data_IF_766762139540
#
_entry.id   IF_766762139540
#
_cell.length_a   1.000
_cell.length_b   1.000
_cell.length_c   1.000
_cell.angle_alpha   90.00
_cell.angle_beta   90.00
_cell.angle_gamma   90.00
#
_symmetry.space_group_name_H-M   'P 1'
#
loop_
_entity.id
_entity.type
_entity.pdbx_description
1 polymer ?
#
# COMPACT_ATOMS: atom_id res chain seq x y z
N UNK A 1 15.23 3.07 35.01
CA UNK A 1 16.34 2.12 34.99
C UNK A 1 16.37 0.50 35.08
N UNK A 2 16.23 0.27 33.88
CA UNK A 2 16.02 -1.32 33.80
C UNK A 2 16.88 -1.82 32.62
N UNK A 3 17.53 -2.44 32.71
CA UNK A 3 19.03 -2.92 32.04
C UNK A 3 18.06 -3.98 31.15
N UNK A 4 18.62 -3.42 29.60
CA UNK A 4 18.40 -4.72 28.05
C UNK A 4 20.07 -5.94 28.63
N UNK A 5 19.34 -7.31 27.84
CA UNK A 5 20.65 -8.22 28.39
C UNK A 5 20.78 -7.86 27.10
N UNK A 6 22.71 -8.20 27.05
CA UNK A 6 23.34 -8.72 26.04
C UNK A 6 23.81 -9.85 25.95
N UNK A 7 23.27 -10.72 24.55
CA UNK A 7 24.10 -12.21 24.60
C UNK A 7 24.83 -11.79 23.35
N UNK A 8 26.30 -12.60 23.03
CA UNK A 8 26.72 -12.32 22.01
C UNK A 8 26.36 -14.19 21.07
N UNK A 9 26.15 -14.39 20.30
CA UNK A 9 27.23 -15.71 19.23
C UNK A 9 26.23 -16.71 20.05
N UNK A 10 26.27 -18.23 19.05
CA UNK A 10 27.24 -18.63 17.87
C UNK A 10 25.79 -19.47 17.03
N UNK A 11 26.62 -19.82 15.86
CA UNK A 11 26.54 -20.78 14.78
C UNK A 11 25.86 -22.22 14.84
N UNK A 12 25.39 -22.82 13.66
CA UNK A 12 25.66 -24.15 12.75
C UNK A 12 25.52 -23.66 11.64
N UNK A 13 26.15 -24.19 10.73
CA UNK A 13 25.66 -24.77 9.40
C UNK A 13 24.94 -26.26 9.51
N UNK A 14 24.39 -26.08 8.36
CA UNK A 14 24.67 -27.60 7.56
C UNK A 14 23.35 -27.43 6.28
N UNK A 15 23.74 -27.75 5.08
CA UNK A 15 23.80 -28.78 3.58
C UNK A 15 22.30 -28.71 3.09
N UNK A 16 22.57 -28.79 1.93
CA UNK A 16 21.90 -28.40 0.64
C UNK A 16 21.50 -29.79 0.11
N UNK A 17 20.53 -29.79 -1.14
CA UNK A 17 19.95 -30.65 -2.05
C UNK A 17 19.08 -31.75 -2.05
N UNK A 18 17.86 -31.35 -2.29
CA UNK A 18 17.51 -32.04 -4.32
C UNK A 18 16.29 -32.78 -3.99
N UNK A 19 15.45 -32.76 -4.74
CA UNK A 19 15.33 -32.40 -6.34
C UNK A 19 13.44 -33.10 -6.27
N UNK A 20 12.83 -32.36 -7.70
CA UNK A 20 11.80 -32.51 -8.51
C UNK A 20 10.70 -32.75 -8.18
N UNK A 21 10.10 -31.80 -9.44
CA UNK A 21 8.66 -31.73 -10.03
C UNK A 21 7.37 -32.25 -9.61
N UNK A 22 6.48 -31.13 -9.81
CA UNK A 22 5.43 -31.59 -10.34
C UNK A 22 4.80 -29.93 -10.87
N UNK A 23 5.02 -30.45 -12.20
CA UNK A 23 4.17 -29.30 -12.84
C UNK A 23 2.55 -29.43 -13.48
N UNK A 24 2.04 -28.54 -13.35
CA UNK A 24 0.97 -28.12 -14.37
C UNK A 24 -0.57 -27.22 -13.86
N UNK A 25 -0.27 -25.65 -14.86
CA UNK A 25 -1.35 -24.94 -14.92
C UNK A 25 -1.63 -23.51 -14.24
N UNK A 26 -0.54 -23.21 -14.60
CA UNK A 26 -0.51 -21.42 -14.54
C UNK A 26 -0.12 -20.47 -15.32
N UNK A 27 -1.29 -19.87 -16.28
CA UNK A 27 -0.89 -18.81 -17.03
C UNK A 27 -0.12 -17.79 -17.06
N UNK A 28 1.23 -17.86 -17.20
CA UNK A 28 1.86 -16.92 -17.13
C UNK A 28 1.96 -15.67 -17.48
N UNK A 29 1.24 -14.62 -16.35
CA UNK A 29 1.30 -13.52 -16.25
C UNK A 29 2.62 -12.67 -17.39
N UNK A 30 2.78 -12.34 -18.07
CA UNK A 30 4.18 -11.37 -18.75
C UNK A 30 4.41 -10.56 -17.45
N UNK A 31 6.22 -11.22 -16.99
CA UNK A 31 6.46 -10.37 -16.09
C UNK A 31 7.48 -9.38 -16.72
N UNK A 32 6.99 -8.11 -16.79
CA UNK A 32 7.70 -7.29 -17.52
C UNK A 32 8.75 -6.45 -16.25
N UNK A 33 10.00 -7.32 -15.93
CA UNK A 33 10.70 -6.58 -15.10
C UNK A 33 11.44 -5.21 -15.60
N UNK A 34 10.91 -4.02 -14.91
CA UNK A 34 10.64 -3.09 -14.67
C UNK A 34 12.22 -2.95 -14.06
N UNK A 35 13.29 -2.55 -14.05
CA UNK A 35 14.36 -2.23 -13.39
C UNK A 35 13.70 -0.69 -12.42
N UNK A 36 14.50 -0.83 -11.44
CA UNK A 36 13.96 0.11 -10.37
C UNK A 36 14.81 1.49 -10.75
N UNK A 37 14.26 2.03 -12.15
CA UNK A 37 14.63 3.43 -12.54
C UNK A 37 14.70 4.96 -11.40
N UNK A 38 16.07 5.44 -11.16
CA UNK A 38 16.04 6.78 -10.43
C UNK A 38 15.04 8.16 -11.64
N UNK A 39 14.00 8.37 -11.30
CA UNK A 39 13.56 9.88 -12.09
C UNK A 39 13.48 10.70 -11.45
N UNK A 40 14.02 11.98 -11.92
CA UNK A 40 14.05 12.83 -11.18
C UNK A 40 13.94 13.84 -12.38
N UNK A 41 12.62 14.64 -12.63
CA UNK A 41 11.98 15.35 -13.02
C UNK A 41 12.16 16.72 -12.31
N UNK A 42 12.93 17.98 -13.29
CA UNK A 42 12.97 19.43 -12.48
C UNK A 42 11.71 19.81 -12.82
N UNK A 43 11.51 20.67 -11.42
CA UNK A 43 10.59 21.05 -11.45
C UNK A 43 8.65 20.77 -10.72
N UNK A 44 8.92 19.21 -10.30
CA UNK A 44 9.00 18.21 -9.50
C UNK A 44 9.00 18.55 -8.08
N UNK A 45 7.80 19.04 -7.38
CA UNK A 45 7.73 18.94 -5.72
C UNK A 45 8.27 17.74 -5.01
N UNK A 46 8.56 16.76 -5.77
CA UNK A 46 9.50 15.28 -5.24
C UNK A 46 10.25 15.01 -6.45
N UNK A 47 11.43 13.68 -6.14
CA UNK A 47 12.01 13.46 -6.36
C UNK A 47 11.49 11.55 -6.56
N UNK A 48 11.20 11.08 -7.93
CA UNK A 48 10.71 9.35 -7.67
C UNK A 48 12.52 8.87 -7.71
N UNK A 49 12.72 8.41 -6.35
CA UNK A 49 14.11 7.26 -5.97
C UNK A 49 13.99 6.20 -6.59
N UNK A 50 12.39 5.91 -6.55
CA UNK A 50 11.94 3.76 -7.29
C UNK A 50 10.92 3.92 -7.59
N UNK A 51 10.55 2.98 -8.09
CA UNK A 51 9.10 3.01 -8.68
C UNK A 51 8.80 1.27 -8.37
N UNK A 52 7.75 1.33 -8.47
CA UNK A 52 7.26 -0.36 -9.24
C UNK A 52 5.42 0.16 -9.21
N UNK A 53 5.03 -0.55 -11.02
CA UNK A 53 3.97 -0.35 -11.00
C UNK A 53 3.24 -1.73 -12.04
N UNK A 54 1.81 -2.15 -11.67
CA UNK A 54 1.46 -3.22 -12.40
C UNK A 54 0.24 -2.89 -13.38
N UNK A 55 -0.62 -3.34 -14.63
CA UNK A 55 -1.68 -2.99 -14.89
C UNK A 55 -2.25 -3.96 -13.56
N UNK A 56 -3.47 -3.49 -13.59
CA UNK A 56 -4.60 -3.29 -12.87
C UNK A 56 -5.34 -4.80 -13.04
N UNK A 57 -5.80 -5.52 -12.68
CA UNK A 57 -6.70 -6.96 -13.26
C UNK A 57 -8.11 -6.44 -14.35
N UNK A 58 -8.34 -5.20 -13.80
CA UNK A 58 -9.58 -5.00 -15.32
C UNK A 58 -8.75 -4.09 -16.23
N UNK A 59 -7.28 -3.96 -16.25
CA UNK A 59 -6.62 -3.61 -17.67
C UNK A 59 -6.88 -2.47 -18.16
N UNK A 60 -7.19 -1.24 -17.52
CA UNK A 60 -7.95 -0.10 -17.24
C UNK A 60 -6.98 1.10 -17.19
N UNK A 61 -5.98 0.60 -15.55
CA UNK A 61 -4.80 1.74 -15.56
C UNK A 61 -4.05 0.48 -14.82
N UNK A 62 -2.92 1.59 -14.32
CA UNK A 62 -1.67 0.85 -13.39
C UNK A 62 -1.92 1.53 -12.03
N UNK A 63 -1.43 0.04 -11.07
CA UNK A 63 -1.20 0.88 -9.89
C UNK A 63 0.10 0.91 -9.54
N UNK A 64 0.75 2.05 -8.92
CA UNK A 64 2.01 2.43 -8.66
C UNK A 64 2.52 2.24 -7.30
N UNK A 65 3.28 1.99 -7.07
CA UNK A 65 4.22 2.38 -5.71
C UNK A 65 5.49 3.01 -6.18
N UNK A 66 5.90 3.85 -5.41
CA UNK A 66 6.62 4.70 -5.07
C UNK A 66 7.49 5.22 -4.11
N UNK A 67 8.54 4.93 -4.21
CA UNK A 67 9.79 5.84 -2.90
C UNK A 67 10.28 7.29 -3.81
N UNK A 68 9.70 8.40 -2.92
CA UNK A 68 9.69 9.75 -3.84
C UNK A 68 10.90 10.04 -2.16
N UNK A 69 11.64 11.18 -2.91
CA UNK A 69 12.15 11.97 -2.08
C UNK A 69 11.44 13.34 -1.95
N UNK A 70 10.59 14.02 -0.71
CA UNK A 70 9.95 15.26 -0.79
C UNK A 70 11.11 16.48 -0.54
N UNK A 71 11.40 17.33 -1.84
CA UNK A 71 12.87 18.23 -2.20
C UNK A 71 12.76 19.14 -1.11
N UNK A 72 11.83 19.47 -0.16
CA UNK A 72 12.01 21.00 0.44
C UNK A 72 12.37 20.54 1.71
N UNK A 73 12.43 18.62 2.33
CA UNK A 73 12.30 18.53 3.64
C UNK A 73 13.56 17.29 3.41
N UNK A 74 13.92 16.93 2.08
CA UNK A 74 14.83 15.95 2.21
C UNK A 74 14.42 14.52 2.88
N UNK A 75 12.81 14.05 2.54
CA UNK A 75 12.16 13.54 3.39
C UNK A 75 12.04 12.43 2.47
N UNK A 76 12.15 10.92 2.71
CA UNK A 76 11.68 9.49 2.20
C UNK A 76 10.12 9.69 2.20
N UNK A 77 9.92 9.41 1.47
CA UNK A 77 7.88 8.87 1.70
C UNK A 77 7.93 7.97 0.55
N UNK A 78 6.66 7.14 1.25
CA UNK A 78 6.22 6.03 -0.10
C UNK A 78 5.04 6.91 -0.61
N UNK A 79 4.95 6.61 -1.61
CA UNK A 79 3.89 7.07 -2.71
C UNK A 79 2.66 5.76 -3.27
N UNK A 80 1.32 5.52 -3.16
CA UNK A 80 0.94 4.28 -3.77
C UNK A 80 -0.34 5.49 -4.81
N UNK A 81 -0.31 5.19 -5.72
CA UNK A 81 -1.20 6.17 -7.31
C UNK A 81 -1.88 5.27 -7.78
N UNK A 82 -3.10 5.91 -8.64
CA UNK A 82 -3.21 4.95 -9.57
C UNK A 82 -3.33 6.19 -11.10
N UNK A 83 -2.70 5.31 -12.33
CA UNK A 83 -2.03 5.97 -13.39
C UNK A 83 -3.30 5.24 -14.58
N UNK A 84 -3.14 6.65 -15.28
CA UNK A 84 -4.06 6.23 -16.23
C UNK A 84 -3.39 6.79 -17.57
N UNK A 85 -3.83 6.09 -18.84
CA UNK A 85 -3.40 6.40 -20.30
C UNK A 85 -4.20 8.01 -20.73
N UNK A 86 -3.61 8.67 -20.83
CA UNK A 86 -3.55 10.06 -21.55
C UNK A 86 -4.12 9.94 -22.90
N UNK A 87 -4.18 10.93 -23.53
CA UNK A 87 -4.89 11.08 -25.24
C UNK A 87 -3.57 10.91 -25.83
N UNK A 88 -2.18 10.45 -25.34
CA UNK A 88 -1.22 10.17 -26.26
C UNK A 88 -1.04 8.71 -25.78
N UNK A 89 -1.60 7.96 -25.22
CA UNK A 89 -1.52 6.95 -24.41
C UNK A 89 -0.24 6.62 -23.70
N UNK A 90 -0.15 7.65 -23.04
CA UNK A 90 1.00 7.84 -21.83
C UNK A 90 0.41 7.66 -20.37
N UNK A 91 0.65 6.94 -19.68
CA UNK A 91 0.82 6.58 -18.32
C UNK A 91 0.96 7.93 -17.08
N UNK A 92 -0.58 8.61 -16.65
CA UNK A 92 -0.14 9.64 -16.40
C UNK A 92 -0.99 9.20 -14.53
N UNK A 93 -0.22 10.10 -13.49
CA UNK A 93 -1.04 10.15 -11.84
C UNK A 93 -2.41 10.97 -12.24
N UNK A 94 -3.61 9.94 -11.92
CA UNK A 94 -4.51 10.95 -11.64
C UNK A 94 -4.86 11.33 -10.48
N UNK A 95 -5.58 12.64 -10.49
CA UNK A 95 -5.45 13.08 -9.13
C UNK A 95 -7.11 12.52 -8.43
N UNK A 96 -6.87 11.27 -7.84
CA UNK A 96 -8.05 10.48 -7.53
C UNK A 96 -7.35 10.17 -6.47
N UNK A 97 -7.95 9.45 -5.08
CA UNK A 97 -7.58 8.54 -4.31
C UNK A 97 -7.54 7.31 -4.94
N UNK A 98 -6.33 6.16 -4.66
CA UNK A 98 -6.13 4.86 -4.84
C UNK A 98 -7.75 4.21 -4.62
N UNK A 99 -7.79 3.53 -5.44
CA UNK A 99 -9.18 2.54 -5.17
C UNK A 99 -8.61 1.45 -6.07
N UNK A 100 -8.69 0.24 -5.33
CA UNK A 100 -7.97 -0.88 -5.84
C UNK A 100 -9.03 -2.35 -4.70
N UNK A 101 -8.88 -3.37 -5.35
CA UNK A 101 -9.31 -4.45 -4.67
C UNK A 101 -8.21 -5.34 -4.01
N UNK A 102 -8.40 -6.03 -2.47
CA UNK A 102 -7.17 -6.84 -1.90
C UNK A 102 -6.64 -7.19 -2.71
N UNK A 103 -6.79 -7.81 -3.68
CA UNK A 103 -6.02 -8.96 -4.57
C UNK A 103 -4.67 -7.83 -5.35
N UNK A 104 -5.09 -6.56 -5.61
CA UNK A 104 -4.30 -5.76 -6.39
C UNK A 104 -3.33 -4.87 -5.68
N UNK A 105 -3.86 -4.78 -4.43
CA UNK A 105 -3.15 -4.08 -3.38
C UNK A 105 -1.95 -4.97 -2.97
N UNK A 106 -2.32 -6.50 -2.65
CA UNK A 106 -1.44 -7.67 -2.21
C UNK A 106 -0.40 -7.43 -3.81
N UNK A 107 -0.62 -7.74 -4.50
CA UNK A 107 0.31 -7.85 -5.90
C UNK A 107 1.08 -6.49 -5.90
N UNK A 108 0.77 -5.16 -5.33
CA UNK A 108 1.70 -3.84 -4.99
C UNK A 108 2.70 -4.18 -3.95
N UNK A 109 2.50 -4.62 -3.04
CA UNK A 109 3.30 -5.04 -1.80
C UNK A 109 4.37 -6.15 -2.31
N UNK A 110 3.37 -6.97 -2.94
CA UNK A 110 4.41 -8.57 -3.12
C UNK A 110 5.76 -7.83 -4.07
N UNK A 111 4.90 -7.06 -5.15
CA UNK A 111 5.84 -5.99 -6.40
C UNK A 111 7.42 -5.49 -5.73
N UNK A 112 6.36 -4.28 -4.60
CA UNK A 112 7.12 -3.63 -3.64
C UNK A 112 8.46 -4.34 -2.97
N UNK A 113 8.20 -5.07 -2.55
CA UNK A 113 8.85 -5.95 -1.86
C UNK A 113 10.49 -6.46 -2.35
N UNK A 114 9.62 -7.41 -3.51
CA UNK A 114 10.83 -7.88 -5.02
C UNK A 114 11.78 -7.12 -5.62
N UNK A 115 11.05 -5.41 -5.72
CA UNK A 115 11.82 -4.41 -6.22
C UNK A 115 12.64 -3.69 -5.22
N UNK A 116 12.30 -3.81 -3.82
CA UNK A 116 12.68 -3.19 -2.83
C UNK A 116 12.48 -2.08 -2.74
N UNK A 117 11.25 -1.28 -3.24
CA UNK A 117 10.63 -0.43 -2.94
C UNK A 117 10.30 -0.35 -1.44
N UNK A 118 9.57 -1.14 -1.31
CA UNK A 118 9.58 -1.62 0.30
C UNK A 118 10.90 -2.25 0.77
N UNK A 119 11.12 -0.55 1.70
CA UNK A 119 12.11 -1.01 2.55
C UNK A 119 12.15 -2.55 3.17
N UNK A 120 13.60 -3.36 3.76
CA UNK A 120 13.41 -3.91 4.68
C UNK A 120 13.11 -3.91 6.17
N UNK A 121 13.05 -2.59 6.29
CA UNK A 121 12.40 -1.95 8.02
C UNK A 121 11.36 -1.86 7.56
N UNK A 122 10.99 -1.53 6.83
CA UNK A 122 9.15 -1.50 6.15
C UNK A 122 8.68 -3.07 6.49
N UNK A 123 9.16 -3.98 4.98
CA UNK A 123 8.69 -5.15 5.69
C UNK A 123 8.94 -6.17 7.09
N UNK A 124 9.81 -5.85 7.97
CA UNK A 124 9.60 -5.96 9.29
C UNK A 124 8.41 -5.56 10.20
N UNK A 125 8.62 -4.56 10.17
CA UNK A 125 7.55 -2.99 10.64
C UNK A 125 5.74 -3.82 10.13
N UNK A 126 5.80 -4.67 9.52
CA UNK A 126 4.45 -5.04 8.49
C UNK A 126 4.11 -6.06 9.07
N UNK A 127 5.61 -6.84 9.11
CA UNK A 127 5.05 -8.16 10.05
C UNK A 127 5.12 -8.36 11.29
N UNK A 128 5.90 -7.30 11.41
CA UNK A 128 5.41 -7.09 13.51
C UNK A 128 4.20 -6.47 13.50
N UNK A 129 3.72 -5.67 13.13
CA UNK A 129 2.11 -5.19 13.05
C UNK A 129 1.48 -6.04 13.09
N UNK A 130 1.44 -7.05 11.73
CA UNK A 130 0.84 -8.39 11.48
C UNK A 130 0.58 -9.15 12.39
N UNK A 131 1.63 -9.93 13.24
CA UNK A 131 1.75 -10.58 14.24
C UNK A 131 1.07 -10.15 15.69
N UNK A 132 1.07 -8.86 15.80
CA UNK A 132 1.14 -8.47 17.04
C UNK A 132 -0.71 -7.44 16.79
N UNK A 133 -1.17 -7.65 16.25
CA UNK A 133 -2.02 -6.89 16.56
C UNK A 133 -3.76 -7.92 15.76
N UNK A 134 -4.65 -8.13 16.84
CA UNK A 134 -6.04 -8.80 16.41
C UNK A 134 -6.69 -8.35 15.60
N UNK A 135 -6.92 -8.89 14.44
CA UNK A 135 -7.67 -8.26 13.25
C UNK A 135 -9.20 -8.27 13.64
N UNK A 136 -9.82 -7.04 13.21
CA UNK A 136 -10.89 -7.47 13.52
C UNK A 136 -11.67 -7.83 12.41
N UNK A 137 -12.65 -8.50 12.28
CA UNK A 137 -14.01 -9.20 11.25
C UNK A 137 -14.35 -8.09 10.51
N UNK A 138 -14.48 -8.20 9.24
CA UNK A 138 -14.71 -6.92 8.24
C UNK A 138 -16.50 -6.70 8.69
N UNK A 139 -16.53 -4.81 9.24
CA UNK A 139 -18.08 -4.91 9.61
C UNK A 139 -18.61 -5.37 8.29
N UNK A 140 -20.17 -5.47 8.74
CA UNK A 140 -21.64 -5.80 7.63
C UNK A 140 -22.56 -4.92 7.57
N UNK A 141 -22.15 -3.73 7.69
CA UNK A 141 -23.09 -2.59 8.06
C UNK A 141 -22.12 -1.81 7.69
N UNK A 142 -22.32 -0.86 6.38
CA UNK A 142 -21.81 0.87 5.97
C UNK A 142 -21.72 2.02 7.30
N UNK A 143 -20.95 2.36 8.03
CA UNK A 143 -20.23 3.51 9.03
C UNK A 143 -20.84 4.39 8.34
N UNK A 144 -21.01 4.86 6.50
CA UNK A 144 -21.05 5.83 6.05
C UNK A 144 -22.03 5.38 4.72
N UNK A 145 -22.39 6.17 4.21
CA UNK A 145 -23.06 5.96 3.05
C UNK A 145 -23.04 7.18 1.67
N UNK A 146 -22.77 6.96 1.17
CA UNK A 146 -22.53 8.20 -0.31
C UNK A 146 -23.42 8.00 -1.63
N UNK A 147 -23.28 8.41 -2.12
CA UNK A 147 -24.31 8.54 -3.56
C UNK A 147 -23.41 7.08 -4.29
N UNK A 148 -22.05 7.38 -4.55
CA UNK A 148 -20.99 6.51 -5.12
C UNK A 148 -20.86 5.00 -4.42
N UNK A 149 -20.22 5.11 -3.43
CA UNK A 149 -20.05 4.36 -2.56
C UNK A 149 -20.45 4.07 -1.08
N UNK A 150 -20.42 3.37 -0.59
CA UNK A 150 -20.82 2.72 1.03
C UNK A 150 -19.28 2.63 1.69
N UNK A 151 -19.06 3.03 2.90
CA UNK A 151 -17.94 3.28 3.44
C UNK A 151 -18.07 1.62 4.85
N UNK A 152 -17.39 1.13 4.67
CA UNK A 152 -17.63 -0.15 5.68
C UNK A 152 -16.63 -0.18 6.98
N UNK A 153 -15.37 0.31 6.52
CA UNK A 153 -14.16 0.25 7.79
C UNK A 153 -13.55 1.47 7.56
N UNK A 154 -12.73 2.12 8.49
CA UNK A 154 -11.50 2.97 8.00
C UNK A 154 -10.83 3.28 9.57
N UNK A 155 -9.42 2.82 8.37
CA UNK A 155 -8.48 3.28 9.61
C UNK A 155 -7.61 4.44 9.14
N UNK A 156 -6.91 5.13 10.04
CA UNK A 156 -6.83 6.32 10.27
C UNK A 156 -5.45 7.00 10.86
N UNK A 157 -4.45 7.64 10.44
CA UNK A 157 -3.38 8.48 10.95
C UNK A 157 -3.27 9.87 10.52
N UNK A 158 -3.24 10.51 12.02
CA UNK A 158 -3.09 12.14 11.68
C UNK A 158 -1.45 12.66 11.49
N UNK A 159 -1.49 12.98 10.43
CA UNK A 159 0.10 13.22 10.07
C UNK A 159 -0.08 14.81 9.16
N UNK A 160 0.87 15.66 10.55
CA UNK A 160 1.03 17.31 9.63
C UNK A 160 -0.12 17.97 9.82
N UNK A 161 -1.21 18.17 10.29
CA UNK A 161 -2.30 18.87 9.92
C UNK A 161 -3.45 17.98 9.32
N UNK A 162 -3.41 16.75 8.59
CA UNK A 162 -4.11 16.44 7.60
C UNK A 162 -4.48 15.08 8.45
N UNK A 163 -5.05 14.07 7.44
CA UNK A 163 -5.52 12.86 8.09
C UNK A 163 -5.63 12.11 7.07
N UNK A 164 -4.62 10.64 6.87
CA UNK A 164 -4.34 10.10 6.00
C UNK A 164 -5.50 8.50 6.36
N UNK A 165 -6.39 8.20 5.25
CA UNK A 165 -7.17 6.82 5.91
C UNK A 165 -6.65 6.08 4.81
N UNK A 166 -6.80 4.61 5.35
CA UNK A 166 -7.45 3.37 4.33
C UNK A 166 -8.98 2.79 4.91
N UNK A 167 -9.71 2.84 3.91
CA UNK A 167 -11.10 2.97 4.16
C UNK A 167 -11.67 1.52 2.93
N UNK A 168 -12.49 0.81 4.01
CA UNK A 168 -13.04 -0.43 2.78
C UNK A 168 -13.87 -0.27 2.78
N UNK A 169 -14.62 0.00 1.12
CA UNK A 169 -15.16 0.61 -0.07
C UNK A 169 -16.93 -0.36 -0.31
N UNK A 170 -17.48 0.13 -0.86
CA UNK A 170 -18.16 -0.63 -1.41
C UNK A 170 -18.86 0.10 -2.83
N UNK A 171 -18.14 0.04 -3.81
CA UNK A 171 -18.44 0.66 -4.85
C UNK A 171 -19.83 0.31 -5.39
N UNK A 172 -21.17 1.10 -5.94
CA UNK A 172 -22.32 0.66 -6.11
C UNK A 172 -22.58 0.19 -7.37
N UNK A 173 -22.18 0.71 -7.97
CA UNK A 173 -22.19 1.14 -9.68
C UNK A 173 -20.76 -0.44 -10.01
N UNK A 174 -20.15 -0.91 -9.32
CA UNK A 174 -19.49 -1.89 -9.62
C UNK A 174 -19.44 -3.29 -8.84
N UNK A 175 -20.18 -3.02 -8.04
CA UNK A 175 -20.86 -4.11 -6.87
C UNK A 175 -19.57 -4.77 -6.44
N UNK A 176 -18.24 -4.04 -6.20
CA UNK A 176 -16.68 -4.65 -5.72
C UNK A 176 -16.77 -4.07 -4.53
N UNK A 177 -15.94 -4.71 -3.37
CA UNK A 177 -15.09 -3.73 -2.42
C UNK A 177 -13.45 -3.66 -2.59
N UNK A 178 -13.53 -2.12 -2.69
CA UNK A 178 -12.44 -1.83 -2.67
C UNK A 178 -11.57 -1.59 -1.66
N UNK A 179 -10.05 -1.41 -1.14
CA UNK A 179 -9.88 -0.62 -0.44
C UNK A 179 -8.78 0.63 -0.92
N UNK A 180 -9.90 1.77 -0.36
CA UNK A 180 -9.34 3.03 -0.59
C UNK A 180 -8.21 3.49 0.23
N UNK A 181 -7.45 4.14 -0.04
CA UNK A 181 -6.41 5.41 0.38
C UNK A 181 -6.50 6.78 0.30
N UNK A 182 -7.05 7.49 0.72
CA UNK A 182 -7.60 8.92 0.89
C UNK A 182 -6.52 9.69 1.92
N UNK A 183 -6.68 11.32 1.73
CA UNK A 183 -5.85 12.22 2.16
C UNK A 183 -7.27 13.18 2.52
N UNK A 184 -7.36 13.87 4.00
CA UNK A 184 -8.54 14.52 4.47
C UNK A 184 -7.73 15.76 4.73
N UNK A 185 -8.17 17.02 4.71
CA UNK A 185 -7.75 17.87 4.89
C UNK A 185 -9.03 19.05 5.38
N UNK A 186 -8.69 20.04 6.51
CA UNK A 186 -10.14 20.72 6.90
C UNK A 186 -9.75 21.68 5.64
N UNK A 187 -11.12 22.02 5.03
CA UNK A 187 -11.49 23.26 3.78
C UNK A 187 -11.43 24.50 4.95
N UNK A 188 -11.56 25.82 3.91
CA UNK A 188 -11.49 26.91 5.01
C UNK A 188 -12.16 27.02 5.80
N UNK A 189 -13.35 26.59 5.73
CA UNK A 189 -14.88 26.98 6.35
C UNK A 189 -14.35 25.90 7.84
N UNK A 190 -13.00 24.97 7.80
CA UNK A 190 -12.88 24.06 9.16
C UNK A 190 -13.09 22.80 8.84
N UNK A 191 -14.24 22.63 7.88
CA UNK A 191 -14.71 20.74 8.02
C UNK A 191 -13.36 20.15 6.75
N UNK A 192 -13.39 18.84 7.81
CA UNK A 192 -12.75 17.77 6.95
C UNK A 192 -13.48 17.12 5.57
N UNK A 193 -12.77 17.79 4.36
CA UNK A 193 -12.36 17.42 2.97
C UNK A 193 -11.65 16.48 2.15
N UNK A 194 -12.21 14.94 2.19
CA UNK A 194 -11.35 14.30 0.92
C UNK A 194 -10.44 15.15 -0.04
N UNK A 195 -8.94 14.79 0.00
CA UNK A 195 -8.03 15.52 -0.77
C UNK A 195 -8.52 14.67 -2.20
N UNK A 196 -8.37 14.79 -3.39
CA UNK A 196 -8.23 14.14 -4.74
C UNK A 196 -6.45 14.45 -5.28
N UNK A 197 -6.02 13.45 -4.46
CA UNK A 197 -4.41 13.12 -4.76
C UNK A 197 -4.15 11.82 -4.14
N UNK A 198 -2.94 11.33 -5.21
CA UNK A 198 -2.09 10.46 -4.77
C UNK A 198 -1.86 10.08 -2.59
N UNK A 199 -1.78 9.51 -2.21
CA UNK A 199 -1.41 9.50 -1.05
C UNK A 199 0.30 9.41 -1.25
N UNK A 200 1.08 10.76 -0.11
CA UNK A 200 2.44 10.25 0.28
C UNK A 200 2.31 10.17 1.74
N UNK A 201 2.74 9.11 2.28
CA UNK A 201 3.44 9.13 3.51
C UNK A 201 4.57 8.22 3.94
N UNK A 202 5.75 8.78 5.02
CA UNK A 202 6.19 8.10 5.42
C UNK A 202 6.28 6.76 5.88
N UNK A 203 7.73 5.49 5.74
CA UNK A 203 7.01 4.46 6.42
C UNK A 203 6.72 4.36 7.53
N UNK A 204 6.81 4.98 8.31
CA UNK A 204 6.24 5.07 10.05
C UNK A 204 4.69 5.00 9.77
N UNK A 205 4.45 6.14 9.11
CA UNK A 205 2.92 6.61 8.87
C UNK A 205 2.15 5.29 8.64
N UNK A 206 2.51 4.97 7.57
CA UNK A 206 2.18 3.74 6.86
C UNK A 206 1.93 2.41 7.64
N UNK A 207 2.96 1.88 8.63
CA UNK A 207 2.99 0.75 9.73
C UNK A 207 1.32 1.17 10.39
N UNK A 208 1.50 2.71 11.06
CA UNK A 208 0.41 2.76 12.18
C UNK A 208 -0.76 2.66 11.22
N UNK A 209 -1.04 3.27 9.95
CA UNK A 209 -2.48 3.05 9.35
C UNK A 209 -2.46 2.06 8.98
N UNK A 210 -1.62 1.11 8.53
CA UNK A 210 -1.96 -0.43 8.54
C UNK A 210 -2.11 -1.20 9.80
N UNK A 211 -1.80 -0.40 10.72
CA UNK A 211 -1.93 -1.69 12.52
C UNK A 211 -3.64 -0.82 12.38
N UNK A 212 -3.96 0.11 12.02
CA UNK A 212 -5.41 0.59 12.57
C UNK A 212 -6.48 0.19 12.16
N UNK A 213 -5.80 0.24 10.41
CA UNK A 213 -7.30 -0.36 9.47
C UNK A 213 -7.07 -1.66 10.06
N UNK A 214 -6.14 -2.66 10.25
CA UNK A 214 -6.21 -4.08 10.64
C UNK A 214 -7.25 -4.22 11.80
N UNK A 215 -7.10 -3.41 12.97
CA UNK A 215 -8.07 -3.08 14.40
C UNK A 215 -9.38 -2.21 14.01
N UNK A 216 -9.02 -2.45 13.07
CA UNK A 216 -10.92 -1.62 12.50
C UNK A 216 -11.19 -2.32 11.53
N UNK A 217 -11.11 -3.15 11.08
CA UNK A 217 -11.81 -4.55 9.95
C UNK A 217 -11.83 -4.11 8.50
N UNK A 218 -10.83 -3.22 8.34
CA UNK A 218 -10.80 -2.64 6.67
C UNK A 218 -10.58 -4.02 6.05
N UNK A 219 -9.56 -4.98 6.16
CA UNK A 219 -8.65 -5.82 5.54
C UNK A 219 -9.54 -7.28 5.85
N UNK A 220 -9.86 -8.01 4.93
CA UNK A 220 -9.93 -9.32 5.34
C UNK A 220 -9.41 -10.08 5.78
N UNK A 221 -9.55 -11.29 6.59
CA UNK A 221 -8.52 -12.35 7.35
C UNK A 221 -7.67 -12.69 6.36
N UNK A 222 -8.06 -13.29 4.89
CA UNK A 222 -7.57 -13.93 3.89
C UNK A 222 -6.51 -12.89 3.53
N UNK A 223 -6.50 -11.67 3.17
CA UNK A 223 -5.64 -10.67 3.21
C UNK A 223 -4.74 -10.72 3.85
N UNK A 224 -5.10 -10.37 5.53
CA UNK A 224 -3.83 -10.21 6.03
C UNK A 224 -3.10 -11.64 6.28
N UNK A 225 -3.79 -12.82 6.34
CA UNK A 225 -2.85 -14.09 6.49
C UNK A 225 -1.83 -14.34 4.66
N UNK A 226 -2.46 -14.15 4.08
CA UNK A 226 -1.78 -13.89 2.83
C UNK A 226 -0.40 -12.84 2.71
N UNK A 227 -0.60 -11.71 3.33
CA UNK A 227 0.30 -10.93 3.75
C UNK A 227 1.57 -11.10 4.98
N UNK A 228 0.76 -11.79 5.46
CA UNK A 228 1.90 -12.36 6.69
C UNK A 228 2.46 -13.68 5.58
N UNK A 229 2.41 -14.50 4.97
CA UNK A 229 3.06 -15.56 4.21
C UNK A 229 3.98 -14.86 3.23
N UNK A 230 3.80 -13.25 2.71
CA UNK A 230 4.57 -12.62 2.36
C UNK A 230 5.37 -11.93 2.55
N UNK A 231 6.14 -12.06 4.10
CA UNK A 231 6.66 -10.80 4.73
C UNK A 231 7.52 -12.04 5.50
#
# INVERSE_FOLDING_TARGET
MHQYPKFCQSSSEYTQNNVHNIQKGLRYSTIIREEAKVISEEGSCCMVLQEIGFQDAAGHGKINFERIMVNEMGQESIRLSYLEKNSQGLYQTVSRPLEAVEDDIFEIIKKGIESRVISPVLQAGLKTVIRNTVVQPVPWKPIRTAQYCDIYARGEVLACGHTISMERIFIKGLNVFNIRLAVYRKNPNGFWAMVLSPVSMSEEEFLYLFQDSMKKGVFSKVFVIASLSLL
#
